data_IF_897860630759
#
_entry.id   IF_897860630759
#
_cell.length_a   1.000
_cell.length_b   1.000
_cell.length_c   1.000
_cell.angle_alpha   90.00
_cell.angle_beta   90.00
_cell.angle_gamma   90.00
#
_symmetry.space_group_name_H-M   'P 1'
#
loop_
_entity.id
_entity.type
_entity.pdbx_description
1 polymer ?
#
# COMPACT_ATOMS: atom_id res chain seq x y z
N UNK A 1 6.55 41.11 -0.97
CA UNK A 1 5.56 40.76 -1.57
C UNK A 1 5.24 39.10 -1.15
N UNK A 2 4.27 39.11 -0.24
CA UNK A 2 3.97 37.88 0.35
C UNK A 2 3.05 36.78 -0.66
N UNK A 3 4.12 35.76 -0.73
CA UNK A 3 3.82 34.48 -1.21
C UNK A 3 2.95 33.99 -0.20
N UNK A 4 1.63 34.18 -0.75
CA UNK A 4 0.55 33.25 0.50
C UNK A 4 0.60 31.56 0.17
N UNK A 5 0.08 30.93 1.10
CA UNK A 5 0.68 29.56 0.80
C UNK A 5 -0.56 29.29 -0.24
N UNK A 6 -1.50 30.01 -0.14
CA UNK A 6 -2.78 29.78 -1.11
C UNK A 6 -1.79 29.71 -2.54
N UNK A 7 -0.82 30.74 -2.69
CA UNK A 7 -0.65 31.25 -4.22
C UNK A 7 0.09 29.90 -4.39
N UNK A 8 1.08 29.32 -3.54
CA UNK A 8 1.86 28.67 -4.00
C UNK A 8 1.24 27.25 -4.27
N UNK A 9 0.47 26.62 -3.22
CA UNK A 9 -0.58 25.78 -3.51
C UNK A 9 -1.13 25.41 -4.83
N UNK A 10 -1.69 26.47 -5.53
CA UNK A 10 -2.17 26.83 -6.49
C UNK A 10 -1.61 26.49 -7.52
N UNK A 11 -0.06 27.51 -7.68
CA UNK A 11 1.03 27.01 -8.79
C UNK A 11 1.65 26.26 -8.86
N UNK A 12 2.10 25.48 -7.55
CA UNK A 12 2.40 24.13 -7.80
C UNK A 12 1.67 22.32 -8.22
N UNK A 13 0.56 23.08 -7.45
CA UNK A 13 -0.33 21.30 -7.18
C UNK A 13 -1.69 21.76 -8.20
N UNK A 14 -2.11 22.56 -8.19
CA UNK A 14 -3.11 22.85 -8.89
C UNK A 14 -3.10 23.60 -11.09
N UNK A 15 -2.99 24.07 -11.20
CA UNK A 15 -2.41 24.55 -12.38
C UNK A 15 -2.63 23.78 -13.40
N UNK A 16 -2.53 24.09 -14.70
CA UNK A 16 -3.20 23.53 -15.69
C UNK A 16 -1.54 22.36 -16.01
N UNK A 17 -0.45 22.93 -15.75
CA UNK A 17 0.49 22.06 -15.88
C UNK A 17 1.38 22.29 -14.51
N UNK A 18 0.68 21.83 -13.23
CA UNK A 18 1.72 21.30 -11.90
C UNK A 18 2.90 20.54 -11.78
N UNK A 19 3.84 21.33 -11.39
CA UNK A 19 5.52 21.01 -11.01
C UNK A 19 5.03 19.59 -10.27
N UNK A 20 4.15 19.15 -9.15
CA UNK A 20 3.65 18.64 -9.00
C UNK A 20 2.09 17.73 -8.84
N UNK A 21 1.86 17.08 -10.40
CA UNK A 21 0.15 16.71 -10.62
C UNK A 21 0.06 15.41 -9.48
N UNK A 22 -1.44 15.68 -8.97
CA UNK A 22 -2.26 14.64 -8.61
C UNK A 22 -1.35 13.27 -8.42
N UNK A 23 -1.40 13.10 -9.78
CA UNK A 23 -1.16 11.75 -10.27
C UNK A 23 0.84 10.98 -9.23
N UNK A 24 1.36 12.31 -8.96
CA UNK A 24 2.24 11.65 -8.15
C UNK A 24 1.74 12.29 -6.82
N UNK A 25 1.07 12.55 -5.51
CA UNK A 25 0.83 12.52 -4.65
C UNK A 25 -0.15 12.01 -3.95
N UNK A 26 -1.19 12.01 -4.84
CA UNK A 26 -2.73 11.17 -5.22
C UNK A 26 -2.58 9.60 -5.15
N UNK A 27 -2.42 8.65 -4.67
CA UNK A 27 -2.78 7.26 -4.58
C UNK A 27 -3.76 7.20 -5.43
N UNK A 28 -4.07 7.72 -7.13
CA UNK A 28 -4.88 7.12 -7.95
C UNK A 28 -5.06 6.01 -8.13
N UNK A 29 -4.62 4.85 -7.26
CA UNK A 29 -4.75 3.58 -7.46
C UNK A 29 -6.10 3.45 -6.10
N UNK A 30 -7.60 3.59 -6.50
CA UNK A 30 -8.58 3.45 -5.66
C UNK A 30 -8.91 1.72 -5.27
N UNK A 31 -8.16 1.41 -5.38
CA UNK A 31 -8.05 -0.14 -5.10
C UNK A 31 -7.42 -0.19 -3.43
N UNK A 32 -6.76 0.54 -2.80
CA UNK A 32 -5.75 0.15 -2.05
C UNK A 32 -6.48 1.10 -1.24
N UNK A 33 -7.62 1.07 -0.54
CA UNK A 33 -8.47 1.57 0.67
C UNK A 33 -7.96 1.39 2.16
N UNK A 34 -6.88 0.49 2.25
CA UNK A 34 -6.30 -0.35 3.37
C UNK A 34 -4.85 -0.67 3.33
N UNK A 35 -4.76 0.58 4.50
CA UNK A 35 -3.39 0.25 5.58
C UNK A 35 -2.13 0.84 5.16
N UNK A 36 -2.37 2.02 5.04
CA UNK A 36 -0.67 2.92 4.71
C UNK A 36 -0.16 2.99 6.46
N UNK A 37 -1.06 2.93 7.32
CA UNK A 37 -0.70 3.00 8.93
C UNK A 37 -0.36 1.88 9.68
N UNK A 38 -1.42 0.65 9.33
CA UNK A 38 -1.28 -0.71 10.07
C UNK A 38 0.32 -1.42 9.22
N UNK A 39 0.50 -1.16 8.25
CA UNK A 39 1.68 -1.74 7.27
C UNK A 39 3.22 -1.14 8.08
N UNK A 40 3.41 -0.03 8.84
CA UNK A 40 4.55 0.68 9.27
C UNK A 40 3.98 0.32 10.25
N UNK A 41 3.17 0.10 11.26
CA UNK A 41 2.87 -0.16 12.58
C UNK A 41 3.21 -1.41 12.59
N UNK A 42 2.79 -2.80 11.91
CA UNK A 42 3.19 -4.09 11.69
C UNK A 42 4.94 -4.26 11.68
N UNK A 43 5.36 -3.30 10.45
CA UNK A 43 6.79 -3.51 10.00
C UNK A 43 7.83 -2.84 11.58
N UNK A 44 6.88 -1.52 12.20
CA UNK A 44 8.28 -1.33 13.24
C UNK A 44 8.13 -2.02 15.16
N UNK A 45 6.85 -2.49 14.62
CA UNK A 45 6.57 -3.61 16.24
C UNK A 45 7.33 -5.16 16.12
N UNK A 46 7.64 -5.73 14.82
CA UNK A 46 8.39 -6.68 14.36
C UNK A 46 9.73 -6.20 14.11
N UNK A 47 9.86 -5.22 13.68
CA UNK A 47 11.69 -5.02 13.87
C UNK A 47 11.77 -4.90 15.70
N UNK A 48 11.19 -3.84 16.01
CA UNK A 48 11.22 -3.66 17.57
C UNK A 48 11.76 -5.10 18.34
N UNK A 49 10.92 -6.09 18.12
CA UNK A 49 11.05 -7.39 18.81
C UNK A 49 11.90 -8.17 18.27
N UNK A 50 13.15 -7.43 17.19
CA UNK A 50 14.46 -8.37 16.74
C UNK A 50 15.30 -7.61 17.64
N UNK A 51 15.51 -6.27 18.17
CA UNK A 51 16.06 -5.95 18.61
C UNK A 51 16.33 -5.44 19.97
N UNK A 52 15.28 -5.55 20.81
CA UNK A 52 14.90 -4.74 22.07
C UNK A 52 15.84 -6.09 23.18
N UNK A 53 16.61 -7.51 22.47
CA UNK A 53 17.10 -8.29 23.60
C UNK A 53 18.48 -7.92 23.81
N UNK A 54 19.21 -7.83 24.29
CA UNK A 54 20.43 -7.17 25.05
C UNK A 54 21.21 -7.86 24.59
N UNK A 55 21.23 -9.51 24.62
CA UNK A 55 22.41 -9.96 23.89
C UNK A 55 21.12 -11.25 23.36
N UNK A 56 20.26 -11.48 22.21
CA UNK A 56 19.89 -12.42 21.92
C UNK A 56 20.69 -14.01 21.85
N UNK A 57 20.16 -14.63 22.42
CA UNK A 57 20.45 -16.36 22.57
C UNK A 57 20.68 -16.24 21.02
N UNK A 58 22.05 -16.86 20.64
CA UNK A 58 22.65 -17.59 19.39
C UNK A 58 21.38 -18.35 18.62
N UNK A 59 20.27 -19.08 19.43
CA UNK A 59 19.80 -19.71 19.15
C UNK A 59 18.39 -19.36 18.80
N UNK A 60 17.93 -17.64 19.76
CA UNK A 60 17.27 -17.12 18.85
C UNK A 60 17.23 -16.29 17.73
N UNK A 61 18.62 -15.90 17.85
CA UNK A 61 18.87 -15.42 15.89
C UNK A 61 18.99 -16.09 14.96
N UNK A 62 18.84 -17.19 14.97
CA UNK A 62 18.91 -18.62 13.85
C UNK A 62 17.84 -18.80 13.95
N UNK A 63 16.77 -18.69 14.89
CA UNK A 63 15.58 -18.61 14.36
C UNK A 63 14.39 -17.46 13.78
N UNK A 64 15.05 -16.22 14.06
CA UNK A 64 14.47 -15.43 13.84
C UNK A 64 15.14 -15.17 12.12
N UNK A 65 15.88 -15.92 12.04
CA UNK A 65 16.78 -16.08 10.68
C UNK A 65 15.87 -16.88 10.02
N UNK A 66 16.04 -17.81 10.36
CA UNK A 66 15.15 -19.17 9.58
C UNK A 66 13.97 -18.40 9.43
N UNK A 67 12.97 -17.95 10.26
CA UNK A 67 11.35 -17.55 10.53
C UNK A 67 11.37 -16.35 8.75
N UNK A 68 12.07 -15.65 8.81
CA UNK A 68 12.18 -14.59 7.97
C UNK A 68 12.34 -15.42 6.31
N UNK A 69 13.42 -16.45 6.30
CA UNK A 69 13.99 -17.02 5.24
C UNK A 69 12.72 -17.90 4.90
N UNK A 70 12.19 -18.69 5.17
CA UNK A 70 10.77 -19.64 5.16
C UNK A 70 9.59 -18.38 4.87
N UNK A 71 9.18 -17.26 5.29
CA UNK A 71 8.27 -16.31 4.79
C UNK A 71 8.60 -15.93 3.81
N UNK A 72 9.77 -15.68 2.88
CA UNK A 72 10.30 -15.08 1.56
C UNK A 72 10.22 -15.86 0.75
N UNK A 73 10.68 -17.14 1.01
CA UNK A 73 10.54 -18.74 -0.07
C UNK A 73 8.94 -19.20 -0.37
N UNK A 74 8.40 -18.81 1.15
CA UNK A 74 6.74 -19.03 0.84
C UNK A 74 6.63 -18.16 -0.20
N UNK A 75 6.35 -16.51 -0.28
CA UNK A 75 6.20 -15.35 -0.89
C UNK A 75 6.62 -15.98 -2.36
N UNK A 76 7.85 -16.06 -2.58
CA UNK A 76 8.49 -16.87 -4.00
C UNK A 76 7.57 -17.77 -4.64
N UNK A 77 7.77 -18.62 -4.03
CA UNK A 77 6.31 -19.75 -4.25
C UNK A 77 5.33 -19.48 -4.59
N UNK A 78 4.57 -18.85 -3.76
CA UNK A 78 3.24 -18.34 -4.06
C UNK A 78 3.65 -17.46 -5.76
N UNK A 79 4.49 -16.34 -6.13
CA UNK A 79 4.83 -16.00 -7.37
C UNK A 79 4.60 -17.08 -8.39
N UNK A 80 5.92 -17.86 -8.02
CA UNK A 80 6.06 -18.55 -9.16
C UNK A 80 5.18 -20.16 -9.40
N UNK A 81 3.89 -20.63 -8.33
CA UNK A 81 2.83 -21.01 -8.42
C UNK A 81 1.79 -20.31 -7.75
N UNK A 82 0.79 -19.17 -8.23
CA UNK A 82 0.26 -18.62 -7.67
C UNK A 82 -0.66 -19.84 -7.21
N UNK A 83 -1.58 -19.80 -5.88
CA UNK A 83 -2.81 -20.38 -5.33
C UNK A 83 -4.22 -19.50 -6.51
N UNK A 84 -4.52 -21.09 -6.69
CA UNK A 84 -6.27 -20.19 -7.29
C UNK A 84 -6.90 -18.95 -6.16
N UNK A 85 -7.02 -17.55 -6.31
CA UNK A 85 -7.57 -17.34 -5.47
C UNK A 85 -9.03 -17.54 -5.34
N UNK A 86 -9.44 -17.08 -4.31
CA UNK A 86 -10.74 -18.37 -3.70
C UNK A 86 -12.03 -17.31 -4.55
N UNK A 87 -12.69 -17.91 -4.96
CA UNK A 87 -13.80 -17.84 -5.71
C UNK A 87 -14.81 -16.18 -5.35
N UNK A 88 -14.75 -16.07 -3.83
CA UNK A 88 -15.11 -15.11 -3.39
C UNK A 88 -14.49 -13.69 -3.30
N UNK A 89 -13.06 -13.45 -3.87
CA UNK A 89 -12.39 -12.70 -3.79
C UNK A 89 -12.33 -12.43 -5.27
N UNK A 90 -12.56 -13.21 -5.97
CA UNK A 90 -12.44 -12.83 -7.41
C UNK A 90 -13.73 -12.32 -8.07
N UNK A 91 -14.60 -12.44 -7.11
CA UNK A 91 -15.87 -11.98 -7.36
C UNK A 91 -16.23 -10.54 -6.58
N UNK A 92 -15.49 -9.98 -5.58
CA UNK A 92 -15.17 -8.82 -5.09
C UNK A 92 -14.41 -8.12 -6.16
N UNK A 93 -13.57 -8.57 -6.79
CA UNK A 93 -12.50 -7.90 -7.83
C UNK A 93 -13.53 -7.42 -8.57
N UNK A 94 -14.27 -8.54 -9.32
CA UNK A 94 -15.16 -7.72 -10.89
C UNK A 94 -16.07 -7.01 -10.44
N UNK A 95 -16.88 -6.94 -9.04
CA UNK A 95 -17.91 -6.02 -8.74
C UNK A 95 -17.11 -4.95 -8.80
N UNK A 96 -16.30 -4.44 -7.84
CA UNK A 96 -15.08 -2.91 -8.24
C UNK A 96 -15.00 -2.55 -9.39
N UNK A 97 -14.50 -3.69 -10.42
CA UNK A 97 -14.31 -2.86 -11.82
C UNK A 97 -15.14 -2.95 -12.46
N UNK A 98 -16.38 -3.09 -12.25
CA UNK A 98 -17.36 -2.75 -12.66
C UNK A 98 -18.08 -1.48 -12.41
N UNK A 99 -18.20 -1.05 -10.89
CA UNK A 99 -18.10 0.08 -10.46
C UNK A 99 -17.51 1.50 -10.68
N UNK A 100 -16.49 0.63 -10.77
CA UNK A 100 -15.14 1.67 -11.65
C UNK A 100 -15.42 1.68 -13.24
N UNK A 101 -15.76 1.30 -14.03
CA UNK A 101 -16.65 1.28 -15.12
C UNK A 101 -17.61 2.25 -15.12
N UNK A 102 -18.28 1.94 -14.12
CA UNK A 102 -19.91 2.68 -13.99
C UNK A 102 -19.61 4.48 -13.62
N UNK A 103 -18.89 4.61 -12.66
CA UNK A 103 -18.08 5.75 -12.86
C UNK A 103 -17.31 6.45 -13.58
N UNK A 104 -17.04 5.93 -14.21
CA UNK A 104 -16.22 6.09 -15.54
C UNK A 104 -17.05 6.66 -16.80
N UNK A 105 -17.72 5.96 -16.73
CA UNK A 105 -19.09 6.31 -17.55
C UNK A 105 -20.29 7.40 -17.60
N UNK A 106 -19.99 7.82 -16.17
CA UNK A 106 -20.96 9.09 -15.94
C UNK A 106 -22.30 9.15 -15.16
N UNK A 107 -22.68 7.28 -15.32
CA UNK A 107 -23.70 6.12 -14.39
C UNK A 107 -24.10 7.29 -13.28
N UNK A 108 -23.28 7.50 -12.09
CA UNK A 108 -23.05 7.36 -10.89
C UNK A 108 -22.60 9.53 -10.29
N UNK A 109 -23.44 9.99 -9.90
CA UNK A 109 -22.68 10.94 -9.19
C UNK A 109 -22.07 10.67 -7.74
N UNK A 110 -20.35 11.03 -8.24
CA UNK A 110 -19.74 11.18 -6.75
C UNK A 110 -20.49 11.90 -5.37
N UNK A 111 -20.60 10.98 -4.44
CA UNK A 111 -21.21 11.44 -3.03
C UNK A 111 -20.29 12.69 -2.38
#
# INVERSE_FOLDING_TARGET
MHCNFADYVLKHYIAEFPEFPPQIWTATDETDEGQMTNACETFHSHFADNFTCPHPNIFVLIEALTKKQKRSQLKLNSISNPFAKRKAFLQKESEKIKIKEQYSLGDMTQL
#
